data_IF_752467100748
#
_entry.id   IF_752467100748
#
_cell.length_a   1.000
_cell.length_b   1.000
_cell.length_c   1.000
_cell.angle_alpha   90.00
_cell.angle_beta   90.00
_cell.angle_gamma   90.00
#
_symmetry.space_group_name_H-M   'P 1'
#
loop_
_entity.id
_entity.type
_entity.pdbx_description
1 polymer ?
#
# COMPACT_ATOMS: atom_id res chain seq x y z
N UNK A 1 -51.29 -36.22 30.88
CA UNK A 1 -50.08 -35.24 30.85
C UNK A 1 -48.66 -35.69 30.70
N UNK A 2 -48.02 -35.82 29.86
CA UNK A 2 -46.99 -36.13 29.56
C UNK A 2 -45.81 -34.78 29.32
N UNK A 3 -45.00 -34.26 30.78
CA UNK A 3 -44.17 -33.22 30.27
C UNK A 3 -42.59 -33.97 29.94
N UNK A 4 -42.70 -33.20 28.89
CA UNK A 4 -41.47 -34.06 28.11
C UNK A 4 -40.14 -32.92 28.70
N UNK A 5 -39.33 -33.26 29.38
CA UNK A 5 -38.15 -32.75 30.12
C UNK A 5 -36.99 -32.33 28.82
N UNK A 6 -36.70 -31.39 28.28
CA UNK A 6 -35.87 -30.88 27.10
C UNK A 6 -34.54 -30.60 28.04
N UNK A 7 -33.82 -31.88 27.73
CA UNK A 7 -32.09 -31.42 28.53
C UNK A 7 -31.53 -30.19 27.60
N UNK A 8 -31.28 -29.30 28.06
CA UNK A 8 -30.40 -28.16 27.43
C UNK A 8 -28.83 -28.72 27.67
N UNK A 9 -28.00 -29.54 26.93
CA UNK A 9 -26.67 -29.30 27.12
C UNK A 9 -25.75 -27.87 26.29
N UNK A 10 -25.49 -27.79 28.24
CA UNK A 10 -24.80 -26.69 28.10
C UNK A 10 -23.55 -26.91 27.55
N UNK A 11 -23.10 -26.97 26.09
CA UNK A 11 -21.69 -26.47 25.59
C UNK A 11 -20.85 -26.03 25.58
N UNK A 12 -20.15 -26.16 27.16
CA UNK A 12 -18.77 -24.77 28.15
C UNK A 12 -17.97 -24.68 26.84
N UNK A 13 -17.40 -24.31 25.50
CA UNK A 13 -15.83 -24.07 25.27
C UNK A 13 -15.33 -23.15 26.03
N UNK A 14 -14.13 -24.26 26.70
CA UNK A 14 -13.17 -23.40 27.23
C UNK A 14 -12.51 -22.75 26.20
N UNK A 15 -12.87 -21.74 25.97
CA UNK A 15 -12.01 -20.84 25.23
C UNK A 15 -10.35 -20.99 26.43
N UNK A 16 -9.19 -21.55 25.65
CA UNK A 16 -8.00 -21.96 25.98
C UNK A 16 -7.71 -20.37 26.39
N UNK A 17 -7.42 -19.38 27.05
CA UNK A 17 -6.94 -18.48 27.75
C UNK A 17 -5.31 -19.01 27.65
N UNK A 18 -4.55 -19.20 27.01
CA UNK A 18 -3.25 -19.12 26.27
C UNK A 18 -2.91 -17.59 27.41
N UNK A 19 -2.44 -18.55 28.48
CA UNK A 19 -1.70 -17.37 29.48
C UNK A 19 -0.34 -17.12 28.61
N UNK A 20 -0.28 -15.46 28.24
CA UNK A 20 0.85 -14.52 27.33
C UNK A 20 1.75 -14.64 28.49
N UNK A 21 3.10 -15.01 27.81
CA UNK A 21 4.04 -15.29 28.46
C UNK A 21 4.56 -14.02 28.74
N UNK A 22 4.65 -12.45 28.03
CA UNK A 22 4.93 -11.48 27.92
C UNK A 22 3.49 -10.20 27.71
N UNK A 23 3.32 -9.50 28.89
CA UNK A 23 2.60 -8.30 28.31
C UNK A 23 2.96 -7.22 27.49
N UNK A 24 2.53 -6.71 26.41
CA UNK A 24 2.59 -5.67 25.41
C UNK A 24 2.18 -4.23 25.59
N UNK A 25 2.98 -3.60 25.77
CA UNK A 25 2.59 -2.46 26.20
C UNK A 25 1.32 -1.83 25.38
N UNK A 26 1.46 -2.01 23.89
CA UNK A 26 0.43 -1.74 22.97
C UNK A 26 -1.03 -2.43 23.14
N UNK A 27 -1.04 -3.64 23.91
CA UNK A 27 -1.99 -4.70 23.78
C UNK A 27 -1.77 -5.77 22.76
N UNK A 28 -0.92 -5.62 21.81
CA UNK A 28 -0.64 -6.14 20.36
C UNK A 28 1.07 -6.30 20.22
N UNK A 29 1.16 -8.10 20.24
CA UNK A 29 2.77 -8.39 19.55
C UNK A 29 2.49 -9.09 17.80
N UNK A 30 1.49 -7.91 17.68
CA UNK A 30 1.35 -8.52 15.80
C UNK A 30 1.22 -6.97 15.07
N UNK A 31 2.03 -6.53 14.79
CA UNK A 31 1.60 -5.32 13.43
C UNK A 31 1.00 -6.04 12.31
N UNK A 32 0.10 -5.57 11.50
CA UNK A 32 -0.40 -5.74 10.26
C UNK A 32 -0.89 -4.59 10.15
N UNK A 33 0.22 -3.66 8.70
CA UNK A 33 -0.12 -2.24 8.46
C UNK A 33 0.45 -2.07 7.08
N UNK A 34 -0.38 -1.11 6.67
CA UNK A 34 -0.39 -0.28 4.91
C UNK A 34 0.52 0.65 5.34
N UNK A 35 2.08 0.88 4.94
CA UNK A 35 3.16 1.85 4.58
C UNK A 35 2.28 2.41 3.48
N UNK A 36 2.75 4.20 3.59
CA UNK A 36 2.45 5.70 2.81
C UNK A 36 3.45 5.76 2.62
N UNK A 37 4.35 5.49 3.06
CA UNK A 37 6.26 6.78 3.15
C UNK A 37 7.23 5.38 2.84
N UNK A 38 8.66 5.59 1.73
CA UNK A 38 9.60 4.78 1.68
C UNK A 38 10.12 4.09 2.88
N UNK A 39 9.90 5.05 3.64
CA UNK A 39 10.36 4.86 5.50
C UNK A 39 9.45 5.10 6.16
N UNK A 40 9.53 3.85 6.83
CA UNK A 40 8.87 3.16 8.25
C UNK A 40 9.53 2.61 9.51
N UNK A 41 9.01 2.66 10.36
CA UNK A 41 10.04 2.54 11.83
C UNK A 41 8.60 1.72 13.03
N UNK A 42 8.52 0.78 13.31
CA UNK A 42 7.41 0.01 14.19
C UNK A 42 8.11 -0.81 15.44
N UNK A 43 7.93 -0.41 16.31
CA UNK A 43 8.49 -1.05 17.48
C UNK A 43 7.07 -2.09 18.62
N UNK A 44 7.23 -2.96 18.69
CA UNK A 44 6.62 -3.80 19.58
C UNK A 44 7.60 -4.04 21.05
N UNK A 45 6.78 -3.45 21.98
CA UNK A 45 7.35 -3.53 23.09
C UNK A 45 7.05 -4.46 23.76
N UNK A 46 7.43 -4.83 25.16
CA UNK A 46 7.30 -6.17 25.94
C UNK A 46 7.98 -6.01 27.26
N UNK A 47 7.29 -6.34 28.34
CA UNK A 47 7.41 -6.56 29.65
C UNK A 47 6.78 -8.10 30.22
N UNK A 48 7.78 -8.51 31.22
CA UNK A 48 6.84 -9.74 32.03
C UNK A 48 5.89 -9.32 32.71
N UNK A 49 4.52 -9.06 33.13
CA UNK A 49 3.47 -9.71 33.87
C UNK A 49 3.64 -9.34 35.79
N UNK A 50 4.73 -9.41 36.03
CA UNK A 50 5.29 -8.52 37.34
C UNK A 50 6.91 -8.58 36.74
N UNK A 51 7.46 -7.48 37.26
CA UNK A 51 8.77 -6.72 37.31
C UNK A 51 9.48 -8.26 37.62
N UNK A 52 10.70 -8.36 37.07
CA UNK A 52 11.49 -9.41 37.43
C UNK A 52 12.99 -9.29 36.79
N UNK A 53 14.43 -10.04 37.06
CA UNK A 53 15.10 -9.83 36.09
C UNK A 53 14.81 -10.54 34.92
N UNK A 54 15.24 -10.12 33.73
CA UNK A 54 14.87 -11.01 33.10
C UNK A 54 16.42 -10.71 31.56
N UNK A 55 16.91 -11.58 30.94
CA UNK A 55 17.48 -11.46 29.57
C UNK A 55 16.47 -12.45 28.57
N UNK A 56 15.83 -11.07 27.65
CA UNK A 56 15.39 -11.52 26.39
C UNK A 56 15.94 -12.20 25.26
N UNK A 57 16.24 -13.20 24.92
CA UNK A 57 16.78 -13.55 23.78
C UNK A 57 15.37 -13.77 22.51
N UNK A 58 15.67 -13.82 21.28
CA UNK A 58 14.88 -13.64 19.93
C UNK A 58 15.59 -14.45 18.76
N UNK A 59 14.68 -14.50 18.03
CA UNK A 59 14.99 -15.30 16.73
C UNK A 59 14.21 -15.38 15.73
N UNK A 60 14.41 -15.62 14.40
CA UNK A 60 13.34 -15.04 13.09
C UNK A 60 13.23 -16.24 12.78
N UNK A 61 11.89 -16.91 13.20
CA UNK A 61 11.29 -18.30 12.57
C UNK A 61 10.65 -17.97 11.26
N UNK A 62 10.67 -16.69 10.36
CA UNK A 62 10.01 -16.87 8.95
C UNK A 62 10.11 -15.20 8.88
N UNK A 63 10.96 -15.23 7.35
CA UNK A 63 11.36 -13.90 6.91
C UNK A 63 10.75 -13.62 5.54
N UNK A 64 9.66 -12.96 4.97
CA UNK A 64 9.23 -13.42 3.46
C UNK A 64 9.41 -12.04 3.05
N UNK A 65 10.04 -11.18 4.00
CA UNK A 65 10.38 -9.37 2.87
C UNK A 65 11.22 -9.48 1.76
N UNK A 66 10.41 -8.83 1.46
CA UNK A 66 10.73 -8.16 0.19
C UNK A 66 12.63 -7.98 0.24
N UNK A 67 13.53 -9.11 -0.86
CA UNK A 67 14.53 -8.59 -0.88
C UNK A 67 15.23 -7.81 -0.79
N UNK A 68 15.16 -7.24 -1.82
CA UNK A 68 15.44 -5.80 -2.11
C UNK A 68 14.88 -4.38 -1.69
N UNK A 69 13.98 -5.06 -0.27
CA UNK A 69 13.81 -3.64 0.93
C UNK A 69 14.94 -3.31 1.81
N UNK A 70 15.56 -2.70 2.37
CA UNK A 70 16.63 -2.42 3.02
C UNK A 70 15.22 -2.21 4.48
N UNK A 71 16.22 -3.21 5.11
CA UNK A 71 15.48 -3.19 6.83
C UNK A 71 16.57 -3.47 7.82
N UNK A 72 16.49 -2.71 9.00
CA UNK A 72 16.88 -3.19 9.92
C UNK A 72 15.97 -3.85 11.03
N UNK A 73 16.45 -4.34 12.43
CA UNK A 73 16.08 -4.75 13.35
C UNK A 73 16.65 -3.88 14.44
N UNK A 74 15.82 -3.79 15.42
CA UNK A 74 16.46 -3.33 16.96
C UNK A 74 16.13 -3.71 17.87
N UNK A 75 16.89 -3.68 19.04
CA UNK A 75 16.32 -4.40 19.99
C UNK A 75 16.60 -3.52 21.48
N UNK A 76 16.79 -3.90 22.67
CA UNK A 76 17.09 -3.13 24.10
C UNK A 76 18.66 -2.82 23.85
N UNK A 77 19.30 -4.17 23.03
CA UNK A 77 21.01 -4.14 23.18
C UNK A 77 21.74 -3.15 21.65
N UNK A 78 21.04 -2.89 20.84
CA UNK A 78 21.06 -2.31 19.83
C UNK A 78 20.80 -2.25 18.27
N UNK A 79 20.77 -1.76 17.49
CA UNK A 79 20.81 -1.94 15.88
C UNK A 79 21.43 -3.54 14.76
N UNK A 80 21.01 -4.28 14.22
CA UNK A 80 21.48 -5.01 13.34
C UNK A 80 20.99 -4.38 12.47
N UNK A 81 22.14 -4.99 10.91
CA UNK A 81 21.53 -4.46 9.52
C UNK A 81 21.10 -5.75 8.87
N UNK A 82 20.03 -5.70 8.48
CA UNK A 82 19.07 -6.82 8.33
C UNK A 82 18.77 -7.69 9.45
N UNK A 83 18.40 -8.87 9.42
CA UNK A 83 17.51 -9.58 9.67
C UNK A 83 18.23 -10.86 10.81
N UNK A 84 19.44 -10.75 11.51
CA UNK A 84 20.04 -11.89 11.91
C UNK A 84 19.40 -12.96 12.33
N UNK A 85 19.34 -14.16 12.33
CA UNK A 85 18.95 -15.44 12.62
C UNK A 85 18.85 -15.02 14.08
N UNK A 86 19.54 -14.73 15.20
CA UNK A 86 18.76 -14.85 16.70
C UNK A 86 19.44 -13.41 17.08
N UNK A 87 19.53 -13.01 18.31
CA UNK A 87 20.13 -12.37 19.31
C UNK A 87 19.88 -12.38 20.55
N UNK A 88 20.52 -11.59 21.13
CA UNK A 88 20.09 -11.84 22.89
C UNK A 88 19.92 -10.30 23.26
N UNK A 89 19.13 -9.98 23.94
CA UNK A 89 19.37 -8.19 24.28
C UNK A 89 20.42 -8.05 25.77
N UNK A 90 20.38 -6.80 26.07
CA UNK A 90 20.90 -6.87 27.50
C UNK A 90 20.19 -7.05 28.47
N UNK A 91 20.57 -7.17 29.63
CA UNK A 91 19.79 -7.93 30.76
C UNK A 91 18.62 -6.54 31.24
N UNK A 92 17.43 -7.12 31.83
CA UNK A 92 16.59 -5.77 32.08
C UNK A 92 16.53 -6.31 33.79
N UNK A 93 17.03 -5.37 34.85
CA UNK A 93 16.63 -5.68 36.21
C UNK A 93 15.48 -5.41 36.44
N UNK A 94 14.62 -6.43 37.42
CA UNK A 94 12.99 -5.95 38.29
C UNK A 94 12.62 -4.62 38.64
N UNK A 95 13.86 -3.69 38.65
CA UNK A 95 14.06 -2.65 39.44
C UNK A 95 13.36 -1.30 38.04
N UNK A 96 14.49 -1.58 36.67
CA UNK A 96 14.57 -1.16 36.13
C UNK A 96 13.26 -1.13 35.15
N UNK A 97 12.26 -2.40 34.69
CA UNK A 97 11.23 -3.02 34.62
C UNK A 97 10.27 -2.06 35.26
N UNK A 98 10.33 -2.12 36.72
CA UNK A 98 9.22 -1.23 37.79
C UNK A 98 9.36 0.33 37.04
N UNK A 99 10.37 0.52 37.09
CA UNK A 99 10.48 1.71 36.31
C UNK A 99 10.28 2.28 35.11
N UNK A 100 9.78 1.23 34.39
CA UNK A 100 9.16 1.47 32.79
C UNK A 100 10.15 1.13 31.67
N UNK A 101 11.44 0.56 31.90
CA UNK A 101 11.99 -0.10 31.15
C UNK A 101 11.86 -1.49 30.67
N UNK A 102 12.22 -1.29 29.06
CA UNK A 102 11.12 -2.79 28.69
C UNK A 102 12.10 -3.34 27.72
N UNK A 103 11.78 -4.69 27.27
CA UNK A 103 12.53 -5.02 25.56
C UNK A 103 11.48 -4.59 24.68
N UNK A 104 12.59 -4.77 23.86
CA UNK A 104 11.50 -4.34 22.56
C UNK A 104 12.35 -4.92 21.20
N UNK A 105 11.09 -5.11 19.95
CA UNK A 105 11.99 -5.39 19.13
C UNK A 105 11.15 -4.24 17.92
N UNK A 106 12.43 -3.49 17.41
CA UNK A 106 12.11 -2.75 16.32
C UNK A 106 12.46 -2.87 14.77
N UNK A 107 11.16 -3.05 14.25
CA UNK A 107 11.70 -2.61 12.21
C UNK A 107 11.73 -1.84 11.93
N UNK A 108 12.69 -1.38 11.45
CA UNK A 108 12.72 -0.23 10.54
C UNK A 108 12.99 -0.58 8.95
N UNK A 109 12.31 -0.06 7.94
CA UNK A 109 12.12 -0.72 6.74
C UNK A 109 11.87 0.42 5.59
N UNK A 110 12.90 0.44 5.12
CA UNK A 110 12.89 1.78 3.30
C UNK A 110 12.60 0.68 2.17
N UNK A 111 10.99 0.88 1.85
CA UNK A 111 11.07 -0.65 0.52
C UNK A 111 11.51 -0.07 -0.73
N UNK A 112 11.80 1.75 -1.55
CA UNK A 112 11.81 2.18 -2.22
C UNK A 112 10.62 1.74 -3.43
N UNK A 113 11.27 1.64 -4.75
CA UNK A 113 10.49 0.85 -5.86
C UNK A 113 9.64 -0.64 -5.42
N UNK A 114 10.14 -1.21 -4.46
CA UNK A 114 9.68 -2.32 -4.82
C UNK A 114 8.71 -3.06 -3.77
N UNK A 115 7.23 -2.48 -3.93
CA UNK A 115 6.33 -2.72 -3.90
C UNK A 115 5.80 -4.10 -4.08
N UNK A 116 4.90 -4.67 -2.58
CA UNK A 116 4.14 -5.90 -1.74
C UNK A 116 4.10 -5.81 -0.95
N UNK A 117 3.86 -7.01 -0.53
CA UNK A 117 3.78 -6.84 0.55
C UNK A 117 4.82 -8.66 1.35
N UNK A 118 5.11 -8.37 2.97
CA UNK A 118 6.01 -9.36 3.40
C UNK A 118 5.60 -9.51 4.64
N UNK A 119 6.32 -10.63 5.50
CA UNK A 119 6.34 -10.70 7.07
C UNK A 119 7.09 -11.39 7.22
N UNK A 120 7.67 -10.60 9.12
CA UNK A 120 8.70 -11.30 9.58
C UNK A 120 8.07 -11.32 10.93
N UNK A 121 8.26 -13.03 11.73
CA UNK A 121 7.82 -13.77 12.62
C UNK A 121 9.19 -13.58 13.49
N UNK A 122 9.00 -13.24 14.70
CA UNK A 122 9.96 -12.93 15.50
C UNK A 122 9.67 -14.20 16.83
N UNK A 123 10.15 -15.13 17.16
CA UNK A 123 9.80 -15.79 18.70
C UNK A 123 11.04 -15.22 19.59
N UNK A 124 10.81 -14.33 20.39
CA UNK A 124 11.01 -13.37 21.92
C UNK A 124 10.90 -14.45 22.90
N UNK A 125 12.05 -14.76 23.48
CA UNK A 125 11.86 -15.43 24.62
C UNK A 125 12.52 -15.30 26.06
N UNK A 126 12.75 -15.43 27.46
CA UNK A 126 13.44 -15.58 28.29
C UNK A 126 14.91 -16.32 27.94
N UNK A 127 16.39 -16.31 27.84
CA UNK A 127 17.39 -16.69 28.11
C UNK A 127 17.35 -17.73 28.75
N UNK A 128 16.92 -17.83 30.21
CA UNK A 128 17.03 -19.33 31.02
C UNK A 128 15.62 -20.07 30.81
N UNK A 129 14.93 -19.66 29.70
CA UNK A 129 13.67 -20.31 29.81
C UNK A 129 13.16 -20.19 28.21
N UNK A 130 13.77 -20.97 27.26
CA UNK A 130 13.26 -20.89 25.87
C UNK A 130 11.28 -21.35 26.06
N UNK A 131 11.13 -21.94 26.78
CA UNK A 131 9.86 -21.92 26.39
C UNK A 131 8.68 -21.65 27.01
N UNK A 132 9.43 -20.15 27.84
CA UNK A 132 8.75 -19.23 28.38
C UNK A 132 8.87 -17.87 27.03
N UNK A 133 8.31 -18.05 25.87
CA UNK A 133 8.54 -17.18 24.41
C UNK A 133 7.22 -17.04 24.35
N UNK A 134 7.06 -16.03 23.15
CA UNK A 134 5.76 -15.65 22.27
C UNK A 134 6.16 -15.03 21.10
N UNK A 135 5.63 -15.42 20.21
CA UNK A 135 6.08 -14.91 19.19
C UNK A 135 5.03 -12.91 18.49
N UNK A 136 6.00 -12.40 18.36
CA UNK A 136 5.45 -11.21 17.56
C UNK A 136 6.09 -11.14 15.90
N UNK A 137 5.06 -10.45 15.55
CA UNK A 137 5.84 -10.15 13.64
C UNK A 137 4.71 -8.70 13.34
N UNK A 138 5.65 -8.66 11.99
CA UNK A 138 5.07 -7.84 11.17
C UNK A 138 4.74 -7.64 10.34
N UNK A 139 3.47 -7.76 9.30
CA UNK A 139 3.21 -7.76 8.35
C UNK A 139 2.93 -6.25 7.59
N UNK A 140 3.53 -6.28 6.70
CA UNK A 140 3.49 -4.99 6.02
C UNK A 140 3.14 -4.69 4.43
N UNK A 141 2.19 -4.27 4.05
CA UNK A 141 1.53 -3.79 2.67
C UNK A 141 2.66 -2.17 2.00
N UNK A 142 3.33 -2.99 1.32
CA UNK A 142 3.51 -2.11 0.55
C UNK A 142 2.79 -1.85 -1.23
N UNK A 143 2.06 -0.94 -0.87
CA UNK A 143 0.77 -0.94 -2.09
C UNK A 143 1.91 -0.06 -3.56
N UNK A 144 1.84 -0.62 -4.52
CA UNK A 144 2.33 0.19 -5.92
C UNK A 144 1.02 1.65 -5.78
N UNK A 145 1.84 2.19 -6.23
CA UNK A 145 0.96 4.00 -6.07
C UNK A 145 0.01 3.21 -6.92
N UNK A 146 -1.62 3.58 -6.66
CA UNK A 146 -2.26 3.06 -7.49
C UNK A 146 -2.21 3.28 -8.70
N UNK A 147 -2.05 3.23 -9.59
CA UNK A 147 -0.92 3.45 -10.79
C UNK A 147 -2.60 4.34 -11.71
N UNK A 148 -2.05 5.51 -11.63
CA UNK A 148 -2.92 6.68 -12.14
C UNK A 148 -3.27 5.65 -13.57
N UNK A 149 -4.17 4.88 -13.85
CA UNK A 149 -4.81 3.80 -14.49
C UNK A 149 -3.91 4.57 -15.51
N UNK A 150 -3.01 3.15 -16.47
CA UNK A 150 -2.31 3.38 -17.35
C UNK A 150 -3.13 4.43 -18.49
N UNK A 151 -2.62 5.96 -18.48
CA UNK A 151 -4.08 6.20 -19.16
C UNK A 151 -3.19 6.30 -20.72
N UNK A 152 -4.14 5.31 -21.02
CA UNK A 152 -4.15 4.57 -22.66
C UNK A 152 -4.56 6.43 -23.43
N UNK A 153 -3.36 6.97 -23.33
CA UNK A 153 -3.66 8.42 -23.75
C UNK A 153 -3.50 7.96 -25.46
N UNK A 154 -4.72 8.26 -25.95
CA UNK A 154 -4.78 8.27 -27.42
C UNK A 154 -4.11 9.48 -27.98
N UNK A 155 -2.77 8.90 -28.67
CA UNK A 155 -2.16 9.57 -29.51
C UNK A 155 -2.56 10.21 -30.79
N UNK A 156 -2.74 11.56 -30.46
CA UNK A 156 -3.69 12.16 -31.42
C UNK A 156 -2.39 12.88 -32.66
N UNK A 157 -2.49 13.41 -33.87
CA UNK A 157 -1.84 14.11 -34.82
C UNK A 157 -2.87 14.82 -35.33
N UNK A 158 -3.00 16.24 -35.43
CA UNK A 158 -3.74 17.16 -36.06
C UNK A 158 -3.50 18.69 -36.58
N UNK A 159 -4.34 18.44 -37.59
CA UNK A 159 -3.58 19.41 -39.11
C UNK A 159 -4.62 19.73 -39.84
N UNK A 160 -4.11 20.69 -40.60
CA UNK A 160 -3.10 21.85 -40.36
C UNK A 160 -3.50 22.50 -39.15
N UNK A 161 -2.53 23.32 -38.54
CA UNK A 161 -2.64 24.03 -37.47
C UNK A 161 -1.93 25.49 -37.53
N UNK A 162 -2.24 26.69 -38.12
CA UNK A 162 -3.51 26.97 -38.15
C UNK A 162 -4.41 26.06 -39.00
N UNK A 163 -5.40 25.86 -39.12
CA UNK A 163 -6.98 25.56 -40.30
C UNK A 163 -7.76 26.81 -40.74
N UNK A 164 -7.70 26.51 -41.93
CA UNK A 164 -8.88 27.00 -42.70
C UNK A 164 -10.42 26.67 -42.26
N UNK A 165 -10.51 25.93 -43.28
CA UNK A 165 -11.99 24.41 -43.66
C UNK A 165 -11.92 23.51 -43.57
N UNK A 166 -10.28 22.53 -43.36
CA UNK A 166 -10.76 21.06 -42.98
C UNK A 166 -9.59 21.04 -41.63
N UNK A 167 -9.88 20.31 -40.90
CA UNK A 167 -9.28 19.88 -40.08
C UNK A 167 -8.84 18.49 -40.02
N UNK A 168 -7.87 17.75 -40.12
CA UNK A 168 -7.62 16.18 -40.05
C UNK A 168 -7.29 15.74 -38.70
N UNK A 169 -7.62 14.97 -38.53
CA UNK A 169 -7.34 14.64 -36.98
C UNK A 169 -6.75 12.76 -37.47
N UNK A 170 -5.84 12.32 -36.88
CA UNK A 170 -5.17 11.26 -37.10
C UNK A 170 -4.70 10.69 -35.55
N UNK A 171 -5.99 9.06 -35.53
CA UNK A 171 -5.37 8.56 -34.23
C UNK A 171 -4.63 7.93 -34.46
N UNK A 172 -3.39 7.75 -33.57
CA UNK A 172 -2.39 6.84 -33.42
C UNK A 172 -1.88 5.93 -32.90
N UNK A 173 -3.00 5.31 -31.92
CA UNK A 173 -3.31 4.29 -31.17
C UNK A 173 -4.43 3.35 -31.56
N UNK A 174 -4.57 2.15 -30.75
CA UNK A 174 -5.36 0.77 -30.83
C UNK A 174 -6.31 1.17 -30.26
N UNK A 175 -6.94 2.95 -29.94
CA UNK A 175 -7.88 2.63 -28.45
C UNK A 175 -9.24 3.40 -29.20
N UNK A 176 -10.39 3.57 -29.42
CA UNK A 176 -11.41 3.93 -29.68
C UNK A 176 -11.76 5.28 -29.36
N UNK A 177 -12.31 6.51 -29.73
CA UNK A 177 -12.45 7.61 -28.74
C UNK A 177 -13.87 8.10 -29.39
N UNK A 178 -14.03 9.44 -28.93
CA UNK A 178 -14.91 10.32 -29.20
C UNK A 178 -14.34 11.60 -29.81
N UNK A 179 -14.37 12.08 -30.72
CA UNK A 179 -13.49 13.67 -31.10
C UNK A 179 -14.39 14.25 -30.61
N UNK A 180 -14.58 15.55 -29.94
CA UNK A 180 -15.25 16.84 -29.21
C UNK A 180 -14.44 18.35 -29.82
N UNK A 181 -14.92 18.66 -30.66
CA UNK A 181 -14.29 20.01 -30.71
C UNK A 181 -15.01 21.15 -29.66
N UNK A 182 -14.21 21.95 -28.89
CA UNK A 182 -14.71 22.93 -27.94
C UNK A 182 -14.46 24.58 -28.02
N UNK A 183 -14.99 25.41 -28.54
CA UNK A 183 -14.48 26.82 -27.82
C UNK A 183 -13.88 27.08 -26.47
N UNK A 184 -13.24 28.16 -26.08
CA UNK A 184 -12.52 28.60 -24.99
C UNK A 184 -13.25 28.21 -24.16
N UNK A 185 -14.82 28.52 -24.19
CA UNK A 185 -15.59 28.78 -23.40
C UNK A 185 -16.39 27.20 -22.59
N UNK A 186 -16.00 26.11 -23.38
CA UNK A 186 -16.51 24.50 -23.28
C UNK A 186 -17.64 24.55 -24.38
N UNK A 187 -18.35 25.50 -25.09
CA UNK A 187 -19.03 25.29 -25.93
C UNK A 187 -18.45 24.04 -26.84
N UNK A 188 -19.36 22.98 -26.96
CA UNK A 188 -19.19 22.27 -28.12
C UNK A 188 -19.38 22.61 -29.56
N UNK A 189 -18.62 22.47 -29.94
CA UNK A 189 -18.95 22.94 -31.95
C UNK A 189 -19.27 21.62 -32.79
N UNK A 190 -18.17 20.42 -32.11
CA UNK A 190 -18.08 19.28 -33.37
C UNK A 190 -18.26 17.86 -32.54
N UNK A 191 -19.00 16.61 -32.77
CA UNK A 191 -18.83 15.46 -32.29
C UNK A 191 -19.10 14.63 -33.11
N UNK A 192 -18.05 13.83 -33.68
CA UNK A 192 -17.64 12.65 -35.00
C UNK A 192 -17.13 11.25 -33.84
N UNK A 193 -17.25 10.27 -34.02
CA UNK A 193 -16.74 8.90 -33.86
C UNK A 193 -14.96 8.85 -34.42
N UNK A 194 -14.17 8.05 -33.48
CA UNK A 194 -12.90 8.24 -33.75
C UNK A 194 -12.41 6.76 -33.56
N UNK A 195 -12.12 6.24 -34.89
CA UNK A 195 -11.69 4.69 -34.85
C UNK A 195 -10.21 4.55 -33.90
N UNK A 196 -9.83 3.38 -33.72
CA UNK A 196 -8.36 2.80 -34.17
C UNK A 196 -7.61 3.15 -35.31
N UNK A 197 -6.53 3.89 -35.05
CA UNK A 197 -5.69 3.81 -36.77
C UNK A 197 -6.58 4.55 -37.18
N UNK A 198 -7.86 5.40 -36.87
CA UNK A 198 -8.31 6.04 -37.95
C UNK A 198 -7.96 7.70 -38.50
N UNK A 199 -8.31 8.24 -39.37
CA UNK A 199 -8.15 9.54 -40.47
C UNK A 199 -9.37 10.34 -40.36
N UNK A 200 -9.99 10.88 -39.70
CA UNK A 200 -11.35 12.15 -39.48
C UNK A 200 -10.39 13.26 -40.35
N UNK A 201 -11.41 13.53 -41.12
CA UNK A 201 -11.36 15.13 -41.47
C UNK A 201 -13.24 15.62 -41.28
N UNK A 202 -12.62 16.42 -40.93
CA UNK A 202 -13.66 17.39 -39.93
C UNK A 202 -13.85 18.81 -40.82
N UNK A 203 -15.26 19.29 -40.87
CA UNK A 203 -15.21 20.27 -41.55
C UNK A 203 -15.63 21.52 -40.50
N UNK A 204 -14.80 22.43 -40.76
CA UNK A 204 -14.51 23.80 -39.28
C UNK A 204 -14.78 25.00 -40.76
N UNK A 205 -14.96 24.97 -41.95
CA UNK A 205 -15.58 26.43 -42.35
C UNK A 205 -16.50 26.98 -41.95
N UNK A 206 -17.28 26.67 -40.71
CA UNK A 206 -18.76 27.65 -40.47
C UNK A 206 -18.13 28.00 -39.07
N UNK A 207 -17.03 27.73 -38.53
CA UNK A 207 -16.35 28.12 -36.96
C UNK A 207 -15.88 29.43 -37.30
N UNK A 208 -15.67 30.32 -36.41
CA UNK A 208 -15.33 32.03 -36.28
C UNK A 208 -14.14 31.76 -36.21
N UNK A 209 -13.09 32.50 -36.69
CA UNK A 209 -11.87 32.70 -36.34
C UNK A 209 -11.53 32.86 -35.05
N UNK A 210 -10.44 31.90 -34.43
CA UNK A 210 -9.92 31.73 -32.83
C UNK A 210 -9.26 30.55 -32.51
N UNK A 211 -9.31 30.85 -31.33
CA UNK A 211 -8.74 29.30 -30.54
C UNK A 211 -9.87 28.10 -30.40
N UNK A 212 -9.95 26.83 -30.17
CA UNK A 212 -10.55 25.87 -30.16
C UNK A 212 -9.36 24.26 -29.51
N UNK A 213 -10.51 24.03 -29.06
CA UNK A 213 -9.73 22.66 -28.20
C UNK A 213 -10.68 21.30 -28.76
N UNK A 214 -9.67 20.67 -29.66
CA UNK A 214 -9.79 18.76 -30.10
C UNK A 214 -9.71 18.14 -28.80
N UNK A 215 -10.50 17.54 -28.43
CA UNK A 215 -10.53 16.52 -27.49
C UNK A 215 -11.05 14.97 -27.88
N UNK A 216 -10.06 14.24 -27.72
CA UNK A 216 -10.80 12.80 -27.60
C UNK A 216 -11.39 12.05 -26.43
N UNK A 217 -12.70 11.94 -26.03
CA UNK A 217 -13.52 10.90 -24.86
C UNK A 217 -13.32 9.59 -25.14
N UNK A 218 -12.51 8.60 -24.19
CA UNK A 218 -12.51 7.25 -23.99
C UNK A 218 -13.71 6.85 -23.22
N UNK A 219 -13.46 5.48 -22.68
CA UNK A 219 -14.71 5.01 -21.84
C UNK A 219 -14.36 5.83 -20.22
N UNK A 220 -13.09 6.20 -20.17
CA UNK A 220 -13.00 6.88 -18.93
C UNK A 220 -12.01 8.26 -18.87
N UNK A 221 -12.97 9.02 -19.83
CA UNK A 221 -12.73 10.69 -19.79
C UNK A 221 -12.13 11.18 -20.98
N UNK A 222 -11.56 12.22 -20.38
CA UNK A 222 -10.61 13.30 -21.57
C UNK A 222 -9.17 12.22 -21.81
N UNK A 223 -8.94 11.41 -23.10
CA UNK A 223 -8.07 10.87 -23.33
C UNK A 223 -6.74 11.86 -24.30
N UNK A 224 -7.38 12.78 -24.35
CA UNK A 224 -5.84 13.25 -24.94
C UNK A 224 -7.12 14.65 -25.54
N UNK A 225 -6.07 15.79 -25.94
CA UNK A 225 -6.56 17.03 -26.05
C UNK A 225 -5.38 18.02 -26.43
N UNK A 226 -6.14 18.82 -27.86
CA UNK A 226 -4.96 19.73 -28.91
C UNK A 226 -5.79 20.85 -29.11
N UNK A 227 -4.92 22.13 -29.05
CA UNK A 227 -5.05 23.39 -29.23
C UNK A 227 -4.94 23.53 -30.56
N UNK A 228 -6.13 24.04 -30.98
CA UNK A 228 -6.11 24.44 -33.00
C UNK A 228 -6.71 25.45 -33.07
N UNK A 229 -6.34 26.57 -33.98
CA UNK A 229 -6.21 27.88 -34.32
C UNK A 229 -7.03 28.24 -35.45
N UNK A 230 -7.74 28.23 -35.35
CA UNK A 230 -9.16 28.53 -36.63
C UNK A 230 -8.87 29.93 -37.33
N UNK A 231 -8.23 30.41 -38.71
CA UNK A 231 -7.83 31.14 -39.39
C UNK A 231 -9.37 31.86 -40.10
#
# INVERSE_FOLDING_TARGET
MKVSIVSILILIISAGAYAQNFVYATGQHRLDTVINENYESYEIQMVTPTPENITFGWEVITNTFNPNWSCSICDYSGCYVGFPSSATMTAISSVDMAAGVHGFIKCNITCGLNYGDGKVEIYVFDQNDYSRGDTVSFTIHWPAPASAIAEHKISLLTYPNPVLDQLIIENLSDINGTIVITDILGKKMRHNRLGAHAIEQIDVSDLRKGVYLVSVIGKNGIQSSKKIIKK
#
